data_IF_996182831744
#
_entry.id   IF_996182831744
#
_cell.length_a   1.000
_cell.length_b   1.000
_cell.length_c   1.000
_cell.angle_alpha   90.00
_cell.angle_beta   90.00
_cell.angle_gamma   90.00
#
_symmetry.space_group_name_H-M   'P 1'
#
loop_
_entity.id
_entity.type
_entity.pdbx_description
1 polymer ?
#
# COMPACT_ATOMS: atom_id res chain seq x y z
N UNK A 1 10.36 24.94 12.47
CA UNK A 1 10.15 24.38 11.18
C UNK A 1 8.25 24.24 10.82
N UNK A 2 8.00 25.16 10.48
CA UNK A 2 6.43 24.98 11.22
C UNK A 2 5.76 24.58 9.90
N UNK A 3 5.13 23.64 9.44
CA UNK A 3 4.31 22.78 8.57
C UNK A 3 2.61 23.84 8.90
N UNK A 4 2.73 24.64 7.93
CA UNK A 4 0.64 24.81 8.00
C UNK A 4 -0.20 23.61 8.11
N UNK A 5 -1.01 24.06 8.72
CA UNK A 5 -2.22 22.92 8.84
C UNK A 5 -2.94 23.10 7.76
N UNK A 6 -2.74 21.84 6.95
CA UNK A 6 -3.65 21.59 5.42
C UNK A 6 -5.16 21.87 6.36
N UNK A 7 -6.07 22.59 6.38
CA UNK A 7 -8.00 22.21 5.80
C UNK A 7 -7.98 21.96 4.54
N UNK A 8 -9.07 20.97 4.51
CA UNK A 8 -9.87 20.17 3.61
C UNK A 8 -9.99 21.23 2.32
N UNK A 9 -10.34 22.70 2.52
CA UNK A 9 -10.65 23.61 1.84
C UNK A 9 -9.35 23.92 0.46
N UNK A 10 -8.33 23.77 1.38
CA UNK A 10 -7.28 24.22 0.79
C UNK A 10 -6.37 22.95 -0.32
N UNK A 11 -6.93 21.85 -0.23
CA UNK A 11 -6.94 20.68 -1.18
C UNK A 11 -7.75 20.94 -2.41
N UNK A 12 -7.87 22.13 -2.87
CA UNK A 12 -8.32 22.89 -4.11
C UNK A 12 -8.07 21.98 -5.38
N UNK A 13 -7.09 21.08 -5.40
CA UNK A 13 -6.41 20.29 -5.98
C UNK A 13 -6.94 18.82 -6.56
N UNK A 14 -7.78 18.29 -5.48
CA UNK A 14 -7.99 17.20 -5.37
C UNK A 14 -10.26 17.06 -5.65
N UNK A 15 -10.27 18.61 -5.94
CA UNK A 15 -12.03 18.78 -6.43
C UNK A 15 -12.96 18.62 -5.14
N UNK A 16 -13.15 17.61 -4.33
CA UNK A 16 -14.16 17.15 -3.21
C UNK A 16 -13.35 16.19 -2.58
N UNK A 17 -13.95 16.09 -1.13
CA UNK A 17 -14.02 14.76 -0.25
C UNK A 17 -14.13 13.80 -0.61
N UNK A 18 -15.15 13.40 -1.40
CA UNK A 18 -15.64 12.43 -2.23
C UNK A 18 -14.41 12.01 -2.92
N UNK A 19 -13.45 12.57 -3.91
CA UNK A 19 -12.38 12.29 -4.56
C UNK A 19 -11.14 11.70 -3.67
N UNK A 20 -11.16 12.27 -2.59
CA UNK A 20 -10.32 12.31 -1.50
C UNK A 20 -10.14 10.47 -1.50
N UNK A 21 -11.63 10.45 -0.72
CA UNK A 21 -12.30 9.18 -0.62
C UNK A 21 -11.87 8.04 -1.62
N UNK A 22 -12.03 8.54 -2.80
CA UNK A 22 -11.82 6.87 -3.91
C UNK A 22 -10.27 6.90 -4.27
N UNK A 23 -9.72 8.30 -4.16
CA UNK A 23 -8.22 8.14 -3.67
C UNK A 23 -7.84 7.16 -3.19
N UNK A 24 -8.19 7.09 -1.67
CA UNK A 24 -8.06 6.74 -0.35
C UNK A 24 -7.94 4.42 -0.74
N UNK A 25 -9.52 4.68 -1.03
CA UNK A 25 -10.02 3.68 -1.80
C UNK A 25 -8.74 2.83 -2.80
N UNK A 26 -8.54 3.53 -3.88
CA UNK A 26 -7.90 2.95 -4.86
C UNK A 26 -6.35 2.63 -4.56
N UNK A 27 -5.86 3.80 -3.20
CA UNK A 27 -4.78 3.71 -2.88
C UNK A 27 -4.62 1.86 -1.85
N UNK A 28 -5.59 1.61 -1.78
CA UNK A 28 -5.74 0.08 -1.08
C UNK A 28 -6.18 0.50 0.42
N UNK A 29 -6.41 1.84 1.02
CA UNK A 29 -6.84 1.81 2.21
C UNK A 29 -7.88 1.52 2.79
N UNK A 30 -8.18 0.53 3.53
CA UNK A 30 -9.52 0.24 4.43
C UNK A 30 -10.12 1.28 4.43
N UNK A 31 -11.12 1.21 5.11
CA UNK A 31 -11.93 2.27 6.43
C UNK A 31 -11.63 2.39 7.33
N UNK A 32 -10.62 1.79 8.21
CA UNK A 32 -10.76 2.95 9.15
C UNK A 32 -9.01 3.30 8.78
N UNK A 33 -8.45 3.31 7.92
CA UNK A 33 -7.53 3.87 7.57
C UNK A 33 -8.46 5.03 7.19
N UNK A 34 -9.34 5.10 6.36
CA UNK A 34 -9.51 6.50 5.18
C UNK A 34 -10.31 7.02 6.56
N UNK A 35 -11.02 6.58 7.45
CA UNK A 35 -11.76 7.59 8.57
C UNK A 35 -10.50 7.96 9.09
N UNK A 36 -9.31 7.36 9.80
CA UNK A 36 -8.23 7.90 10.54
C UNK A 36 -7.82 9.42 9.42
N UNK A 37 -7.20 8.93 8.01
CA UNK A 37 -6.81 10.14 6.73
C UNK A 37 -8.17 11.21 6.84
N UNK A 38 -9.09 11.23 6.99
CA UNK A 38 -10.47 12.13 6.85
C UNK A 38 -10.29 12.69 8.22
N UNK A 39 -10.01 11.90 9.45
CA UNK A 39 -10.02 12.89 10.78
C UNK A 39 -8.94 13.78 10.99
N UNK A 40 -8.05 13.43 10.52
CA UNK A 40 -6.34 14.26 9.99
C UNK A 40 -6.42 15.43 9.20
N UNK A 41 -7.47 14.84 8.28
CA UNK A 41 -7.46 16.49 7.29
C UNK A 41 -8.52 17.64 8.15
N UNK A 42 -9.54 17.09 8.50
CA UNK A 42 -10.87 18.07 9.18
C UNK A 42 -10.11 18.78 10.99
N UNK A 43 -8.51 18.35 11.09
CA UNK A 43 -7.87 18.68 12.14
C UNK A 43 -6.95 19.29 11.71
N UNK A 44 -6.39 19.07 10.71
CA UNK A 44 -5.35 20.35 10.15
C UNK A 44 -3.94 18.91 10.21
N UNK A 45 -3.94 18.01 10.71
CA UNK A 45 -3.04 17.17 11.28
C UNK A 45 -2.31 16.37 9.70
N UNK A 46 -1.55 17.92 9.22
CA UNK A 46 -0.52 17.15 7.71
C UNK A 46 0.48 16.09 8.04
N UNK A 47 1.09 16.08 9.10
CA UNK A 47 2.50 15.37 9.55
C UNK A 47 1.86 13.74 9.90
N UNK A 48 0.63 13.79 10.69
CA UNK A 48 -0.11 12.63 10.87
C UNK A 48 -0.62 12.19 10.19
N UNK A 49 -1.28 12.47 8.95
CA UNK A 49 -1.70 12.13 7.54
C UNK A 49 -0.89 11.44 6.76
N UNK A 50 0.35 11.78 6.50
CA UNK A 50 1.61 12.02 5.52
C UNK A 50 1.96 10.73 6.09
N UNK A 51 2.13 10.57 7.68
CA UNK A 51 3.17 9.24 7.95
C UNK A 51 1.77 8.28 8.20
N UNK A 52 0.81 8.26 8.25
CA UNK A 52 0.03 7.23 7.91
C UNK A 52 -0.38 6.68 6.41
N UNK A 53 -0.02 7.28 5.69
CA UNK A 53 -0.22 7.18 4.12
C UNK A 53 1.41 6.59 3.94
N UNK A 54 2.22 6.80 4.01
CA UNK A 54 3.61 6.74 4.22
C UNK A 54 4.00 5.12 4.77
N UNK A 55 3.24 4.61 6.17
CA UNK A 55 3.05 3.34 6.69
C UNK A 55 2.38 2.30 5.82
N UNK A 56 1.45 2.71 5.05
CA UNK A 56 0.14 2.54 4.55
C UNK A 56 1.27 1.75 3.04
N UNK A 57 2.01 2.37 2.79
CA UNK A 57 2.90 2.38 1.18
C UNK A 57 3.73 1.40 1.66
N UNK A 58 4.53 1.33 3.05
CA UNK A 58 4.95 0.35 3.18
C UNK A 58 4.63 -1.08 4.05
N UNK A 59 3.43 -0.74 4.11
CA UNK A 59 2.87 -2.66 4.12
C UNK A 59 2.28 -2.96 2.82
N UNK A 60 2.04 -2.35 1.70
CA UNK A 60 1.97 -2.79 0.29
C UNK A 60 2.91 -3.37 -0.25
N UNK A 61 4.42 -2.43 -0.29
CA UNK A 61 5.53 -2.59 -0.34
C UNK A 61 5.90 -3.97 0.09
N UNK A 62 5.96 -4.81 1.42
CA UNK A 62 5.61 -6.01 2.26
C UNK A 62 5.69 -6.83 1.62
N UNK A 63 4.08 -6.71 1.28
CA UNK A 63 2.92 -7.53 0.37
C UNK A 63 3.67 -8.02 -0.83
N UNK A 64 4.09 -7.06 -1.74
CA UNK A 64 5.27 -7.45 -2.72
C UNK A 64 6.12 -8.01 -2.72
N UNK A 65 7.15 -7.58 -1.82
CA UNK A 65 8.49 -8.41 -1.22
C UNK A 65 8.15 -9.84 -1.16
N UNK A 66 6.66 -10.21 -0.21
CA UNK A 66 6.45 -11.21 0.19
C UNK A 66 5.98 -12.37 -1.24
N UNK A 67 5.57 -11.47 -1.68
CA UNK A 67 4.77 -12.37 -2.49
C UNK A 67 5.92 -12.66 -4.11
N UNK A 68 6.78 -11.55 -3.88
CA UNK A 68 8.35 -12.04 -5.31
C UNK A 68 8.65 -13.55 -4.62
N UNK A 69 9.29 -13.49 -3.17
CA UNK A 69 10.52 -14.67 -2.30
C UNK A 69 9.24 -15.64 -2.85
N UNK A 70 7.62 -15.94 -2.51
CA UNK A 70 6.82 -17.55 -3.05
C UNK A 70 6.82 -17.14 -4.26
N UNK A 71 7.24 -16.77 -5.31
CA UNK A 71 6.74 -16.77 -6.62
C UNK A 71 8.57 -17.47 -6.75
N UNK A 72 9.54 -16.52 -6.35
CA UNK A 72 11.01 -16.79 -6.18
C UNK A 72 10.98 -18.75 -5.75
N UNK A 73 10.50 -19.03 -4.80
CA UNK A 73 10.79 -20.62 -4.26
C UNK A 73 10.04 -21.58 -4.90
N UNK A 74 8.71 -20.90 -5.73
CA UNK A 74 8.18 -21.86 -6.04
C UNK A 74 9.16 -21.99 -7.91
N UNK A 75 9.19 -20.95 -8.73
CA UNK A 75 10.10 -21.20 -9.66
C UNK A 75 11.62 -21.90 -9.62
N UNK A 76 12.16 -22.30 -8.66
CA UNK A 76 13.17 -23.13 -7.90
C UNK A 76 12.73 -24.15 -7.93
N UNK A 77 11.63 -24.76 -7.13
CA UNK A 77 10.99 -25.88 -7.23
C UNK A 77 10.49 -26.48 -8.86
N UNK A 78 9.79 -26.01 -9.49
CA UNK A 78 9.48 -26.11 -10.57
C UNK A 78 10.63 -26.59 -11.75
N UNK A 79 11.71 -25.99 -11.71
CA UNK A 79 12.86 -25.97 -12.11
C UNK A 79 13.72 -27.44 -11.59
N UNK A 80 13.76 -27.62 -10.41
CA UNK A 80 13.93 -28.65 -9.59
C UNK A 80 13.52 -29.97 -10.05
N UNK A 81 12.00 -29.79 -10.16
CA UNK A 81 11.24 -31.16 -11.30
C UNK A 81 11.55 -31.41 -12.13
N UNK A 82 10.99 -30.27 -12.78
CA UNK A 82 11.94 -30.47 -14.34
C UNK A 82 12.97 -30.50 -15.28
N UNK A 83 14.13 -31.01 -14.29
CA UNK A 83 15.28 -31.28 -14.11
C UNK A 83 15.33 -32.76 -13.61
N UNK A 84 14.23 -33.29 -12.70
CA UNK A 84 14.30 -34.69 -12.24
C UNK A 84 13.70 -35.80 -13.58
N UNK A 85 14.60 -35.47 -14.87
CA UNK A 85 14.60 -36.79 -14.93
C UNK A 85 14.75 -38.34 -14.86
N UNK A 86 13.46 -38.61 -14.58
CA UNK A 86 13.24 -40.14 -13.79
C UNK A 86 13.63 -40.80 -15.04
N UNK A 87 15.03 -41.45 -14.84
CA UNK A 87 15.44 -42.62 -15.50
C UNK A 87 14.74 -43.71 -14.80
N UNK A 88 13.93 -44.46 -15.04
CA UNK A 88 13.31 -45.59 -14.66
C UNK A 88 14.22 -46.66 -15.24
N UNK A 89 14.79 -47.89 -14.12
CA UNK A 89 15.51 -48.51 -14.33
C UNK A 89 16.33 -49.04 -15.60
N UNK A 90 18.18 -48.92 -15.18
CA UNK A 90 19.07 -49.57 -15.52
C UNK A 90 18.89 -50.92 -14.39
#
# INVERSE_FOLDING_TARGET
MGYKDIKLEELIAYGSKEAIIENLKDAGCNQETIDCCLACLDSGQKKELLKRLENHRKGLLDQVHKGQKQIDCLDYLVFQIGRCSFRPNQ
#
